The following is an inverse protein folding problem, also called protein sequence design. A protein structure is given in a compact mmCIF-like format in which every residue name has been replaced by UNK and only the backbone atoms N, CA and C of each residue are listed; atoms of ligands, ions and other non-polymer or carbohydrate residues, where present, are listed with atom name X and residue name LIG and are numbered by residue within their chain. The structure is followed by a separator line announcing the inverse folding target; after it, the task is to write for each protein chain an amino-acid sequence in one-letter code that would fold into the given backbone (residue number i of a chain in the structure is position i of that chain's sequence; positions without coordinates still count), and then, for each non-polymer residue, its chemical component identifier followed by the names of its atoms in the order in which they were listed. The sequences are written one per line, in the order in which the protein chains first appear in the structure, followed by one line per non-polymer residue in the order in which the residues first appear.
data_IF_095654267845
#
_entry.id   IF_095654267845
#
_cell.length_a   1.000
_cell.length_b   1.000
_cell.length_c   1.000
_cell.angle_alpha   90.00
_cell.angle_beta   90.00
_cell.angle_gamma   90.00
#
_symmetry.space_group_name_H-M   'P 1'
#
loop_
_entity.id
_entity.type
_entity.pdbx_description
1 polymer ?
#
# COMPACT_ATOMS: atom_id res chain seq x y z
N UNK A 1 -14.12 3.71 3.68
CA UNK A 1 -13.36 3.31 4.41
C UNK A 1 -12.12 3.57 3.92
N UNK A 2 -10.85 3.99 4.22
CA UNK A 2 -9.72 3.69 4.13
C UNK A 2 -9.32 2.23 4.65
N UNK A 3 -8.84 2.01 3.57
CA UNK A 3 -7.82 0.45 3.91
C UNK A 3 -6.38 -0.24 3.61
N UNK A 4 -5.58 0.15 4.68
CA UNK A 4 -4.73 0.15 4.94
C UNK A 4 -4.25 -1.75 4.31
N UNK A 5 -3.20 -1.40 3.24
CA UNK A 5 -3.03 -3.37 3.20
C UNK A 5 -1.51 -3.52 2.87
N UNK A 6 -0.86 -4.69 3.17
CA UNK A 6 0.54 -5.13 2.68
C UNK A 6 0.13 -6.30 2.10
N UNK A 7 1.03 -6.16 0.78
CA UNK A 7 1.23 -7.48 -0.43
C UNK A 7 2.76 -7.74 -0.34
N UNK A 8 2.96 -9.05 -0.55
CA UNK A 8 4.07 -9.84 -1.25
C UNK A 8 4.06 -9.66 -2.91
N UNK A 9 5.44 -10.10 -3.03
CA UNK A 9 5.81 -9.40 -4.78
C UNK A 9 4.76 -10.23 -5.58
N UNK A 10 4.02 -11.56 -5.15
CA UNK A 10 3.22 -12.53 -5.38
C UNK A 10 1.55 -12.18 -5.28
N UNK A 11 1.19 -11.22 -4.69
CA UNK A 11 0.37 -10.11 -4.36
C UNK A 11 -0.09 -10.86 -3.52
N UNK A 12 0.13 -12.26 -2.95
CA UNK A 12 -0.17 -12.71 -1.25
C UNK A 12 -0.40 -11.35 -0.25
N UNK A 13 -1.34 -11.26 0.12
CA UNK A 13 -1.80 -10.25 1.47
C UNK A 13 -1.57 -10.56 2.81
N UNK A 14 -0.41 -10.23 3.58
CA UNK A 14 0.06 -10.41 4.86
C UNK A 14 -0.12 -9.59 5.95
N UNK A 15 -0.96 -8.36 5.45
CA UNK A 15 -1.70 -7.71 6.53
C UNK A 15 -2.70 -6.73 5.53
N UNK A 16 -4.09 -6.53 6.09
CA UNK A 16 -4.96 -5.52 6.62
C UNK A 16 -5.34 -4.97 7.15
N UNK A 17 -5.81 -3.77 7.12
CA UNK A 17 -6.76 -3.11 8.35
C UNK A 17 -7.45 -2.19 7.38
N UNK A 18 -8.95 -2.51 7.95
CA UNK A 18 -9.68 -1.63 7.45
C UNK A 18 -11.08 -1.20 8.72
N UNK A 19 -10.34 -0.70 9.40
CA UNK A 19 -11.19 -0.46 10.53
C UNK A 19 -11.39 1.06 10.53
N UNK A 20 -11.16 1.85 9.54
CA UNK A 20 -10.65 3.62 9.79
C UNK A 20 -11.68 4.10 8.83
N UNK A 21 -12.32 5.40 8.77
CA UNK A 21 -13.61 5.67 7.60
C UNK A 21 -12.51 6.27 6.35
N UNK A 22 -13.36 6.78 5.86
CA UNK A 22 -12.49 7.15 4.45
C UNK A 22 -11.15 8.35 4.89
N UNK A 23 -11.83 9.18 5.98
CA UNK A 23 -11.17 10.58 6.15
C UNK A 23 -9.75 10.62 6.47
N UNK A 24 -9.47 9.47 7.45
CA UNK A 24 -8.10 9.17 8.20
C UNK A 24 -7.20 9.18 7.16
N UNK A 25 -6.18 10.06 7.91
CA UNK A 25 -5.29 10.24 6.74
C UNK A 25 -3.91 8.55 7.34
N UNK A 26 -3.46 8.22 6.10
CA UNK A 26 -2.88 6.86 5.89
C UNK A 26 -1.77 6.75 7.36
N UNK A 27 -1.10 8.00 7.45
CA UNK A 27 0.37 8.05 8.23
C UNK A 27 -0.85 7.38 10.01
N UNK A 28 -1.92 8.17 10.05
CA UNK A 28 -2.88 7.42 11.35
C UNK A 28 -3.11 6.62 11.36
N UNK A 29 -3.19 5.75 10.35
CA UNK A 29 -3.81 3.77 10.26
C UNK A 29 -2.35 3.41 10.57
N UNK A 30 -1.64 3.62 10.48
CA UNK A 30 0.12 3.23 10.37
C UNK A 30 0.46 3.03 11.61
N UNK A 31 0.17 4.30 12.41
CA UNK A 31 0.23 4.46 13.66
C UNK A 31 -0.57 3.36 15.00
N UNK A 32 -1.45 3.17 14.35
CA UNK A 32 -2.57 2.36 15.00
C UNK A 32 -2.31 1.27 14.21
N UNK A 33 -1.47 0.68 13.79
CA UNK A 33 -1.37 -0.60 13.18
C UNK A 33 -0.55 -1.20 13.62
N UNK A 34 -0.82 -3.10 13.97
CA UNK A 34 0.73 -3.60 14.09
C UNK A 34 1.85 -3.59 13.45
N UNK A 35 1.80 -2.91 12.13
CA UNK A 35 3.14 -2.51 11.18
C UNK A 35 4.26 -2.64 12.04
N UNK A 36 4.64 -1.30 12.41
CA UNK A 36 5.61 -0.58 13.30
C UNK A 36 6.20 -1.32 14.19
N UNK A 37 4.94 -2.38 15.09
CA UNK A 37 5.83 -3.38 16.19
C UNK A 37 6.72 -4.22 15.81
N UNK A 38 5.99 -4.79 14.57
CA UNK A 38 6.83 -5.82 13.66
C UNK A 38 7.77 -5.82 12.83
N UNK A 39 7.63 -4.37 12.18
CA UNK A 39 8.92 -3.90 11.50
C UNK A 39 9.80 -3.75 12.08
N UNK A 40 9.87 -3.06 13.30
CA UNK A 40 10.67 -3.18 14.59
C UNK A 40 11.71 -3.93 14.78
N UNK A 41 11.13 -4.85 15.15
CA UNK A 41 11.10 -6.45 15.90
C UNK A 41 12.40 -6.71 14.17
N UNK A 42 12.62 -6.73 12.71
CA UNK A 42 12.24 -6.57 11.94
C UNK A 42 13.40 -5.69 10.69
N UNK A 43 14.07 -5.04 11.34
CA UNK A 43 14.86 -4.19 11.02
C UNK A 43 16.26 -4.90 10.93
N UNK A 44 16.61 -5.13 11.75
CA UNK A 44 17.86 -6.60 11.96
C UNK A 44 18.06 -6.95 10.40
N UNK A 45 16.89 -7.42 9.94
CA UNK A 45 16.81 -8.45 9.04
C UNK A 45 17.03 -7.46 7.49
N UNK A 46 16.98 -5.78 7.43
CA UNK A 46 17.43 -5.14 6.28
C UNK A 46 15.99 -5.45 5.34
N UNK A 47 14.38 -5.43 6.14
CA UNK A 47 13.01 -5.72 5.69
C UNK A 47 12.36 -4.35 5.54
N UNK A 48 12.30 -3.96 4.71
CA UNK A 48 12.28 -2.78 4.17
C UNK A 48 10.05 -3.00 3.24
N UNK A 49 9.36 -2.11 3.82
CA UNK A 49 7.94 -1.59 2.99
C UNK A 49 8.14 -0.37 2.34
N UNK A 50 7.02 -0.42 0.83
CA UNK A 50 7.18 0.67 0.34
C UNK A 50 5.67 1.04 0.63
N UNK A 51 6.07 2.94 0.81
CA UNK A 51 4.84 3.93 0.95
C UNK A 51 4.68 4.76 -0.08
N UNK A 52 3.37 4.97 0.07
CA UNK A 52 3.13 6.38 -0.80
C UNK A 52 3.68 7.52 0.02
N UNK A 53 3.45 8.68 -0.54
CA UNK A 53 4.35 10.23 -0.30
C UNK A 53 3.28 10.17 1.07
N UNK A 54 1.95 9.70 1.46
CA UNK A 54 1.64 10.36 2.63
C UNK A 54 1.68 9.56 3.82
N UNK A 55 2.60 9.08 3.44
CA UNK A 55 3.38 7.70 4.56
C UNK A 55 4.36 8.74 5.47
N UNK A 56 4.80 8.57 6.71
CA UNK A 56 6.08 9.41 7.61
C UNK A 56 7.48 8.35 6.81
N UNK A 57 8.56 9.53 6.92
CA UNK A 57 9.77 8.51 6.64
C UNK A 57 10.19 7.86 7.78
N UNK A 58 10.22 6.10 7.92
CA UNK A 58 10.73 5.79 8.79
C UNK A 58 12.19 4.66 8.37
N UNK A 59 12.27 4.39 9.25
CA UNK A 59 14.26 3.99 9.14
C UNK A 59 13.81 2.30 8.47
N UNK A 60 12.60 1.37 8.11
CA UNK A 60 11.94 0.40 8.08
C UNK A 60 10.99 0.62 6.98
N UNK A 61 10.15 2.30 6.10
CA UNK A 61 9.16 2.85 5.63
C UNK A 61 9.80 3.45 4.33
N UNK A 62 9.78 2.90 3.08
CA UNK A 62 11.24 3.87 1.68
C UNK A 62 9.24 4.33 1.12
N UNK A 63 9.32 5.86 1.28
CA UNK A 63 8.83 6.42 0.53
C UNK A 63 9.34 7.32 -0.63
N UNK A 64 8.72 7.52 -1.80
CA UNK A 64 8.72 8.15 -3.44
C UNK A 64 9.78 9.39 -2.90
N UNK A 65 10.72 9.78 -3.55
CA UNK A 65 11.35 11.22 -3.15
C UNK A 65 10.55 12.30 -4.31
N UNK A 66 10.00 13.23 -3.52
CA UNK A 66 9.48 13.59 -4.05
C UNK A 66 9.21 14.99 -4.71
N UNK A 67 11.02 15.51 -5.16
CA UNK A 67 11.82 16.38 -5.73
C UNK A 67 13.16 15.69 -6.32
N UNK A 68 13.04 14.70 -7.21
CA UNK A 68 14.56 14.08 -7.55
C UNK A 68 14.95 15.50 -8.20
N UNK A 69 16.77 15.37 -7.28
CA UNK A 69 17.54 16.38 -8.25
C UNK A 69 18.74 15.42 -8.89
N UNK A 70 18.83 14.23 -8.54
CA UNK A 70 19.65 13.04 -9.40
C UNK A 70 19.73 12.30 -9.84
N UNK A 71 20.56 11.29 -10.52
CA UNK A 71 19.49 10.33 -11.74
C UNK A 71 19.46 8.95 -10.98
N UNK A 72 19.97 9.09 -9.28
CA UNK A 72 20.21 7.82 -8.46
C UNK A 72 18.20 8.07 -8.27
N UNK A 73 18.23 9.26 -7.30
CA UNK A 73 16.97 9.32 -6.99
C UNK A 73 15.75 9.30 -7.87
N UNK A 74 16.02 9.46 -9.38
CA UNK A 74 15.05 9.08 -10.56
C UNK A 74 15.22 7.55 -10.29
N UNK A 75 15.79 6.96 -10.88
CA UNK A 75 15.82 5.03 -10.61
C UNK A 75 15.57 4.92 -9.56
N UNK A 76 15.63 5.30 -8.51
CA UNK A 76 14.77 5.15 -6.82
C UNK A 76 13.49 4.82 -7.23
N UNK A 77 13.17 6.52 -7.86
CA UNK A 77 11.46 6.35 -8.03
C UNK A 77 11.07 5.88 -8.77
N UNK A 78 11.30 5.62 -10.20
CA UNK A 78 11.05 4.45 -10.83
C UNK A 78 10.72 2.64 -10.30
N UNK A 79 12.03 2.38 -9.71
CA UNK A 79 12.11 1.27 -9.35
C UNK A 79 10.70 1.28 -8.17
N UNK A 80 10.98 2.24 -7.55
CA UNK A 80 9.74 2.45 -6.38
C UNK A 80 8.12 2.06 -6.83
N UNK A 81 7.87 3.00 -7.71
CA UNK A 81 6.63 3.04 -8.69
C UNK A 81 6.13 1.59 -9.19
N UNK A 82 7.36 0.95 -9.93
CA UNK A 82 6.79 -0.30 -10.19
C UNK A 82 6.51 -1.39 -9.66
N UNK A 83 7.59 -1.26 -8.56
CA UNK A 83 7.09 -2.21 -7.24
C UNK A 83 5.93 -2.68 -6.80
N UNK A 84 5.63 -0.56 -6.34
CA UNK A 84 4.01 -0.37 -5.75
C UNK A 84 2.91 -0.66 -6.58
N UNK A 85 3.13 -0.87 -7.79
CA UNK A 85 1.96 -1.26 -9.04
C UNK A 85 1.43 -2.75 -8.43
N UNK A 86 2.56 -3.61 -7.65
CA UNK A 86 1.69 -4.83 -7.38
C UNK A 86 0.68 -4.33 -6.29
N UNK A 87 0.84 -3.86 -5.17
CA UNK A 87 -0.51 -3.48 -4.44
C UNK A 87 -1.58 -3.06 -5.07
N UNK A 88 -1.33 -2.11 -5.87
CA UNK A 88 -2.35 -1.58 -6.96
C UNK A 88 -2.99 -2.49 -7.20
N UNK A 89 -2.53 -3.31 -8.23
CA UNK A 89 -2.78 -4.72 -9.02
C UNK A 89 -3.80 -5.20 -7.86
N UNK A 90 -2.91 -5.69 -6.84
CA UNK A 90 -3.82 -6.76 -5.77
C UNK A 90 -5.05 -5.59 -5.49
N UNK A 91 -5.49 -4.88 -5.24
CA UNK A 91 -6.18 -3.99 -4.70
C UNK A 91 -7.04 -3.75 -6.29
N UNK A 92 -6.71 -3.93 -7.07
CA UNK A 92 -7.72 -4.07 -8.67
C UNK A 92 -8.29 -5.78 -8.50
N UNK A 93 -7.23 -6.95 -8.19
CA UNK A 93 -7.77 -8.04 -8.51
C UNK A 93 -8.35 -8.34 -7.48
N UNK A 94 -8.98 -8.08 -6.45
CA UNK A 94 -9.85 -7.90 -4.88
C UNK A 94 -11.20 -7.31 -5.73
N UNK A 95 -11.19 -6.10 -6.35
CA UNK A 95 -12.52 -5.69 -6.80
C UNK A 95 -12.46 -6.28 -7.87
N UNK A 96 -12.13 -6.33 -8.62
CA UNK A 96 -12.56 -7.62 -9.79
C UNK A 96 -12.79 -9.10 -9.04
N UNK A 97 -12.57 -9.26 -8.80
CA UNK A 97 -12.57 -10.91 -8.20
C UNK A 97 -14.17 -10.57 -7.21
N UNK A 98 -14.09 -9.92 -6.63
CA UNK A 98 -15.15 -9.49 -5.28
C UNK A 98 -16.21 -8.19 -5.37
N UNK A 99 -17.03 -8.38 -6.58
CA UNK A 99 -17.30 -7.08 -7.03
C UNK A 99 -18.67 -6.03 -5.94
N UNK A 100 -18.47 -7.12 -4.84
CA UNK A 100 -19.17 -5.95 -3.91
C UNK A 100 -18.12 -4.84 -3.18
N UNK A 101 -17.14 -4.97 -3.46
CA UNK A 101 -16.00 -4.19 -3.14
C UNK A 101 -15.35 -3.03 -3.93
N UNK A 102 -16.19 -3.58 -5.67
CA UNK A 102 -16.35 -2.12 -6.51
C UNK A 102 -17.31 -1.42 -6.51
N UNK A 103 -17.29 -0.55 -6.97
CA UNK A 103 -18.41 0.55 -7.00
C UNK A 103 -19.64 0.01 -7.73
N UNK A 104 -19.41 -0.79 -8.99
CA UNK A 104 -20.28 -1.00 -10.07
C UNK A 104 -21.07 -2.17 -9.04
N UNK A 105 -20.71 -3.25 -8.14
CA UNK A 105 -21.23 -4.26 -7.38
C UNK A 105 -22.19 -3.64 -6.43
N UNK A 106 -22.48 -2.28 -6.57
CA UNK A 106 -23.17 -1.43 -5.31
C UNK A 106 -21.71 -1.19 -4.12
N UNK A 107 -22.39 0.09 -3.38
CA UNK A 107 -22.32 0.44 -2.19
C UNK A 107 -21.95 -0.28 -0.95
N UNK A 108 -21.81 -0.36 -0.22
CA UNK A 108 -21.79 -1.63 0.81
C UNK A 108 -22.35 -0.71 2.33
N UNK A 109 -23.88 -0.70 2.21
CA UNK A 109 -24.50 0.07 3.17
C UNK A 109 -24.99 -1.13 4.27
N UNK A 110 -23.97 -0.90 4.74
CA UNK A 110 -23.49 -1.81 6.05
C UNK A 110 -22.77 -1.13 7.33
N UNK A 111 -23.06 -1.21 8.64
CA UNK A 111 -22.49 -0.65 9.73
C UNK A 111 -20.75 -0.88 9.62
N UNK A 112 -19.74 -0.16 9.49
CA UNK A 112 -18.35 -0.01 9.84
C UNK A 112 -18.19 -1.30 10.03
N UNK A 113 -18.43 -2.20 11.32
CA UNK A 113 -17.78 -3.73 11.34
C UNK A 113 -18.14 -4.36 10.68
N UNK A 114 -19.35 -4.56 10.08
CA UNK A 114 -19.47 -5.71 8.76
C UNK A 114 -18.85 -5.24 7.97
N UNK A 115 -18.81 -3.73 7.18
CA UNK A 115 -17.82 -3.92 5.89
C UNK A 115 -16.62 -4.42 6.14
N UNK A 116 -15.59 -3.57 7.67
CA UNK A 116 -14.42 -4.51 7.71
C UNK A 116 -14.56 -5.66 7.98
N UNK A 117 -15.37 -6.50 7.99
CA UNK A 117 -15.45 -8.04 8.14
C UNK A 117 -15.61 -8.52 7.01
N UNK A 118 -16.18 -7.93 5.96
CA UNK A 118 -16.22 -8.13 4.10
C UNK A 118 -15.15 -7.64 3.19
N UNK A 119 -14.21 -7.00 4.18
CA UNK A 119 -13.03 -6.67 3.56
C UNK A 119 -12.08 -7.88 3.69
N UNK A 120 -12.21 -8.26 5.19
CA UNK A 120 -11.18 -9.29 5.42
C UNK A 120 -11.34 -10.13 4.88
N UNK A 121 -12.83 -11.00 4.86
CA UNK A 121 -13.27 -12.15 4.69
C UNK A 121 -12.59 -12.08 3.00
N UNK A 122 -12.99 -10.88 2.06
CA UNK A 122 -12.64 -11.23 0.43
C UNK A 122 -10.26 -10.85 0.48
N UNK A 123 -10.06 -10.64 1.08
CA UNK A 123 -8.68 -10.29 1.50
C UNK A 123 -8.15 -12.06 1.86
N UNK A 124 -8.63 -12.51 2.86
CA UNK A 124 -8.23 -13.95 2.73
C UNK A 124 -8.90 -15.41 1.75
N UNK A 125 -10.31 -14.71 1.12
CA UNK A 125 -10.33 -15.52 0.09
C UNK A 125 -9.68 -15.21 -1.20
N UNK A 126 -9.24 -14.41 -1.40
CA UNK A 126 -8.12 -13.63 -2.59
C UNK A 126 -6.78 -14.66 -2.39
N UNK A 127 -6.21 -14.87 -1.61
CA UNK A 127 -5.47 -15.72 -0.68
C UNK A 127 -5.39 -17.09 -0.85
N UNK A 128 -6.59 -17.44 -0.20
CA UNK A 128 -6.66 -18.87 -0.70
C UNK A 128 -7.33 -19.47 -2.26
N UNK A 129 -7.64 -18.05 -3.18
CA UNK A 129 -7.53 -18.92 -4.51
C UNK A 129 -6.44 -18.63 -5.05
N UNK A 130 -5.52 -17.56 -4.73
CA UNK A 130 -4.13 -17.78 -5.20
C UNK A 130 -3.43 -19.15 -4.92
N UNK A 131 -3.44 -19.63 -3.53
CA UNK A 131 -3.06 -20.62 -3.63
C UNK A 131 -3.45 -21.89 -4.00
N UNK A 132 -4.55 -21.74 -4.40
CA UNK A 132 -5.36 -22.97 -5.14
C UNK A 132 -5.59 -22.48 -6.72
N UNK A 133 -4.81 -21.89 -7.25
CA UNK A 133 -4.57 -21.37 -8.31
C UNK A 133 -5.87 -21.04 -9.21
N UNK A 134 -6.60 -20.84 -8.38
CA UNK A 134 -7.96 -20.60 -8.68
C UNK A 134 -7.78 -18.94 -10.26
N UNK A 135 -8.30 -19.42 -11.09
CA UNK A 135 -8.19 -18.10 -12.76
C UNK A 135 -9.24 -17.35 -12.28
N UNK A 136 -8.65 -16.29 -12.70
CA UNK A 136 -9.66 -14.79 -12.58
C UNK A 136 -10.36 -15.08 -13.99
N UNK A 137 -11.87 -14.88 -13.70
CA UNK A 137 -13.00 -14.59 -14.97
C UNK A 137 -12.27 -13.74 -15.46
N UNK A 138 -12.20 -13.68 -16.21
CA UNK A 138 -11.95 -12.24 -17.36
C UNK A 138 -12.80 -11.09 -17.88
N UNK A 139 -13.07 -10.17 -17.52
CA UNK A 139 -14.48 -9.43 -17.50
C UNK A 139 -13.04 -8.77 -19.48
N UNK A 140 -13.62 -9.59 -20.04
CA UNK A 140 -13.37 -8.17 -21.44
C UNK A 140 -14.21 -6.67 -21.48
N UNK A 141 -13.70 -5.95 -20.62
CA UNK A 141 -14.78 -4.44 -20.33
C UNK A 141 -13.41 -2.96 -20.15
N UNK A 142 -13.53 -2.49 -21.32
CA UNK A 142 -13.38 -1.05 -21.34
C UNK A 142 -12.49 -0.43 -20.34
N UNK A 143 -12.58 -0.63 -19.07
CA UNK A 143 -12.97 0.25 -17.66
C UNK A 143 -11.56 -0.77 -17.05
N UNK A 144 -10.36 -0.84 -18.00
CA UNK A 144 -8.91 -1.01 -17.26
C UNK A 144 -8.83 0.33 -16.26
N UNK A 145 -9.22 0.59 -15.31
CA UNK A 145 -9.52 2.02 -14.52
C UNK A 145 -7.89 2.92 -14.59
N UNK A 146 -8.01 4.14 -15.50
CA UNK A 146 -7.37 4.89 -15.18
C UNK A 146 -6.90 5.05 -13.87
N UNK A 147 -5.39 4.97 -13.78
CA UNK A 147 -4.90 5.61 -12.25
C UNK A 147 -4.77 7.20 -12.43
N UNK A 148 -5.71 7.54 -11.78
CA UNK A 148 -5.55 8.76 -11.51
C UNK A 148 -4.40 9.69 -10.86
N UNK A 149 -3.70 10.54 -11.48
CA UNK A 149 -2.21 10.59 -11.15
C UNK A 149 -2.71 11.67 -9.38
N UNK A 150 -2.64 11.23 -8.48
CA UNK A 150 -3.00 11.76 -7.42
C UNK A 150 -1.91 13.04 -7.11
N UNK A 151 -2.72 14.14 -7.26
CA UNK A 151 -1.86 15.92 -7.11
C UNK A 151 -1.15 15.71 -5.65
N UNK A 152 -0.08 16.25 -5.36
CA UNK A 152 0.79 16.24 -3.86
C UNK A 152 -0.64 17.08 -3.22
N UNK A 153 -0.85 16.63 -1.73
CA UNK A 153 -1.21 17.62 -1.03
C UNK A 153 -0.78 17.80 0.26
N UNK A 154 -0.81 18.89 -0.03
CA UNK A 154 0.11 19.81 1.49
C UNK A 154 -0.77 19.32 2.86
N UNK A 155 1.11 18.59 3.14
CA UNK A 155 0.62 17.95 4.71
C UNK A 155 1.59 18.56 5.53
N UNK A 156 1.08 19.51 6.39
CA UNK A 156 1.49 20.32 7.19
C UNK A 156 2.72 19.11 7.65
N UNK A 157 3.91 20.00 8.14
CA UNK A 157 5.28 19.53 8.66
C UNK A 157 4.72 19.00 10.27
N UNK A 158 4.97 17.80 11.04
CA UNK A 158 5.11 17.20 11.99
C UNK A 158 6.88 17.13 11.90
N UNK A 159 7.74 17.77 12.75
CA UNK A 159 8.98 17.46 12.30
C UNK A 159 9.71 16.10 13.57
N UNK A 160 9.44 15.16 12.14
CA UNK A 160 10.44 13.88 13.11
C UNK A 160 11.93 14.09 13.45
N UNK A 161 12.38 14.08 14.51
CA UNK A 161 13.84 13.88 14.90
C UNK A 161 14.58 13.80 13.73
N UNK A 162 15.38 14.32 13.51
CA UNK A 162 17.00 14.41 12.64
C UNK A 162 17.41 12.52 12.31
N UNK A 163 17.24 11.56 13.01
CA UNK A 163 17.83 10.40 13.47
C UNK A 163 17.39 9.66 11.98
N UNK A 164 16.09 9.45 11.47
CA UNK A 164 15.77 8.33 10.82
C UNK A 164 15.89 8.40 9.29
N UNK A 165 16.49 9.86 8.94
CA UNK A 165 16.86 10.56 7.64
C UNK A 165 17.57 9.63 6.90
N UNK A 166 18.52 9.20 7.89
CA UNK A 166 19.55 7.99 6.45
C UNK A 166 19.19 6.78 5.85
N UNK A 167 17.66 5.91 6.17
CA UNK A 167 17.87 4.93 5.67
C UNK A 167 17.42 4.79 4.03
N UNK A 168 16.39 5.90 3.50
CA UNK A 168 16.25 5.63 2.35
C UNK A 168 17.24 6.36 1.37
N UNK A 169 17.88 7.21 1.87
CA UNK A 169 18.93 7.69 1.29
C UNK A 169 20.53 6.94 1.07
N UNK A 170 20.47 6.13 2.03
CA UNK A 170 21.56 5.30 1.75
C UNK A 170 21.46 4.11 0.95
N UNK A 171 19.65 3.46 0.79
CA UNK A 171 19.34 2.89 0.14
C UNK A 171 19.59 3.25 -1.45
N UNK A 172 19.54 4.41 -1.49
CA UNK A 172 19.50 5.31 -3.21
C UNK A 172 20.89 5.24 -3.33
N UNK A 173 21.86 5.70 -2.47
CA UNK A 173 23.29 5.68 -2.90
C UNK A 173 24.23 4.24 -2.63
N UNK A 174 23.49 3.17 -2.33
CA UNK A 174 23.56 1.58 -2.33
C UNK A 174 23.37 1.23 -3.48
N UNK A 175 22.52 0.95 -4.17
CA UNK A 175 21.53 0.60 -4.70
C UNK A 175 21.29 1.08 -6.50
N UNK A 176 21.37 2.49 -6.63
CA UNK A 176 21.26 3.09 -7.38
C UNK A 176 21.74 4.10 -8.13
N UNK A 177 22.99 3.42 -8.23
CA UNK A 177 24.32 4.44 -8.91
C UNK A 177 24.35 4.46 -10.53
#
# INVERSE_FOLDING_TARGET
MNVQMVCLADQYISHVNAMFPGSVHDAYILRNSSIPYVMGQLQRHRVWLLGDSGYPKLSWLLTPVRNPRTRAEERYNEAHGRTRRIIERTFGLLKARFRCLHMTGGSLFYSPKKVYQIIVACCMLHNLALRQQVPFLQEDGPDGGVVAAVEPVDSDEEEAEEEEMHNRDSVIQQYFQ
#
